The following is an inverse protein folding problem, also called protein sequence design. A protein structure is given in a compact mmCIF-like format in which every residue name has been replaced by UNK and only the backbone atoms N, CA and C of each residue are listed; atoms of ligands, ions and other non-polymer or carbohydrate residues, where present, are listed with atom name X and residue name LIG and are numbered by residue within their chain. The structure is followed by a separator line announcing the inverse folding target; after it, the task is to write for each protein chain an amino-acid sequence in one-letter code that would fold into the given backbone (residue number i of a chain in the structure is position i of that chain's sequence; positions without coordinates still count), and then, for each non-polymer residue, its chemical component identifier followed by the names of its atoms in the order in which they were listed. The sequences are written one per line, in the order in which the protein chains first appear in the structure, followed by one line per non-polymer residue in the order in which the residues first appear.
data_IF_146830469331
#
_entry.id   IF_146830469331
#
_cell.length_a   1.000
_cell.length_b   1.000
_cell.length_c   1.000
_cell.angle_alpha   90.00
_cell.angle_beta   90.00
_cell.angle_gamma   90.00
#
_symmetry.space_group_name_H-M   'P 1'
#
loop_
_entity.id
_entity.type
_entity.pdbx_description
1 polymer ?
#
# COMPACT_ATOMS: atom_id res chain seq x y z
N UNK A 1 -19.79 0.92 -12.72
CA UNK A 1 -18.85 1.37 -11.61
C UNK A 1 -19.21 2.65 -10.88
N UNK A 2 -20.24 1.80 -9.37
CA UNK A 2 -20.98 2.24 -8.83
C UNK A 2 -19.91 2.92 -7.65
N UNK A 3 -19.66 4.09 -8.07
CA UNK A 3 -18.26 5.12 -7.03
C UNK A 3 -19.03 5.45 -5.83
N UNK A 4 -19.22 4.34 -4.55
CA UNK A 4 -19.07 4.40 -2.97
C UNK A 4 -17.64 4.70 -2.75
N UNK A 5 -17.06 5.80 -2.87
CA UNK A 5 -15.54 6.36 -2.23
C UNK A 5 -16.07 6.38 -1.02
N UNK A 6 -15.55 5.42 0.05
CA UNK A 6 -15.15 5.65 1.54
C UNK A 6 -13.82 5.96 1.61
N UNK A 7 -14.12 6.95 2.79
CA UNK A 7 -12.80 7.81 2.61
C UNK A 7 -11.17 7.26 3.10
N UNK A 8 -10.03 7.98 2.74
CA UNK A 8 -8.73 7.81 2.84
C UNK A 8 -8.49 7.31 4.39
N UNK A 9 -7.44 6.47 4.22
CA UNK A 9 -7.19 5.47 4.97
C UNK A 9 -5.48 5.34 4.65
N UNK A 10 -5.01 5.51 5.76
CA UNK A 10 -3.23 5.83 5.56
C UNK A 10 -2.77 3.99 6.31
N UNK A 11 -1.87 3.80 5.12
CA UNK A 11 -0.60 3.02 4.84
C UNK A 11 -0.01 2.84 5.80
N UNK A 12 0.35 1.59 6.33
CA UNK A 12 1.01 1.48 7.54
C UNK A 12 2.30 0.40 7.41
N UNK A 13 3.48 1.00 7.46
CA UNK A 13 4.26 0.26 7.60
C UNK A 13 5.37 -0.39 8.97
N UNK A 14 6.05 -1.55 8.92
CA UNK A 14 6.51 -1.62 10.07
C UNK A 14 5.97 -3.63 10.77
N UNK A 15 4.85 -4.02 9.76
CA UNK A 15 4.79 -5.22 9.69
C UNK A 15 5.27 -5.32 8.52
N UNK A 16 4.96 -6.90 7.80
CA UNK A 16 5.53 -7.24 6.78
C UNK A 16 4.79 -7.58 5.85
N UNK A 17 3.05 -6.68 6.14
CA UNK A 17 2.09 -6.18 5.36
C UNK A 17 1.91 -5.27 5.20
N UNK A 18 1.49 -4.68 4.01
CA UNK A 18 0.33 -3.55 4.11
C UNK A 18 -1.13 -3.18 4.47
N UNK A 19 -1.55 -2.57 5.30
CA UNK A 19 -2.68 -2.54 5.60
C UNK A 19 -3.57 -1.05 6.02
N UNK A 20 -4.18 -0.68 5.70
CA UNK A 20 -5.67 0.47 5.52
C UNK A 20 -5.76 0.59 6.91
N UNK A 21 -5.43 1.68 8.02
CA UNK A 21 -5.98 2.32 8.71
C UNK A 21 -7.28 3.21 8.47
N UNK A 22 -8.05 3.09 9.34
CA UNK A 22 -8.87 4.56 9.53
C UNK A 22 -8.81 5.65 10.11
N UNK A 23 -8.91 7.09 9.20
CA UNK A 23 -8.38 7.95 9.80
C UNK A 23 -9.25 8.69 11.12
N UNK A 24 -10.04 7.90 11.77
CA UNK A 24 -10.10 7.61 13.71
C UNK A 24 -10.09 6.61 13.67
N UNK A 25 -9.05 6.24 14.66
CA UNK A 25 -9.14 4.98 15.12
C UNK A 25 -9.76 4.57 16.39
N UNK A 26 -10.54 3.52 16.85
CA UNK A 26 -11.15 3.19 17.97
C UNK A 26 -9.97 2.49 18.60
N UNK A 27 -9.25 3.30 19.93
CA UNK A 27 -8.26 2.57 20.74
C UNK A 27 -8.82 2.00 22.14
N UNK A 28 -8.94 1.21 22.06
CA UNK A 28 -9.30 0.84 23.01
C UNK A 28 -8.32 0.95 24.76
N UNK A 29 -7.21 0.75 24.32
CA UNK A 29 -5.99 1.06 25.82
C UNK A 29 -4.37 1.40 25.02
N UNK A 30 -4.20 2.40 25.47
CA UNK A 30 -2.71 2.80 24.90
C UNK A 30 -1.81 2.24 26.04
N UNK A 31 -0.73 1.33 25.22
CA UNK A 31 0.33 0.69 26.57
C UNK A 31 1.21 1.57 25.94
N UNK A 32 1.40 2.94 26.81
CA UNK A 32 2.84 3.63 26.90
C UNK A 32 4.03 3.01 27.57
N UNK A 33 4.04 1.95 27.60
CA UNK A 33 5.11 1.24 28.49
C UNK A 33 5.48 0.00 28.42
N UNK A 34 5.29 -0.30 27.38
CA UNK A 34 5.93 -1.94 26.64
C UNK A 34 7.70 -2.08 26.48
N UNK A 35 8.54 -2.88 27.37
CA UNK A 35 9.56 -2.51 27.21
C UNK A 35 10.04 -3.66 25.55
N UNK A 36 8.82 -4.28 25.10
CA UNK A 36 9.31 -4.59 23.74
C UNK A 36 7.79 -4.61 23.59
N UNK A 37 7.61 -3.29 22.15
CA UNK A 37 6.47 -3.44 21.11
C UNK A 37 7.06 -3.15 19.61
N UNK A 38 6.00 -3.75 18.76
CA UNK A 38 5.84 -3.77 17.49
C UNK A 38 4.68 -1.90 17.14
N UNK A 39 5.71 -1.94 16.55
CA UNK A 39 5.10 -0.50 16.02
C UNK A 39 4.38 -0.19 14.63
N UNK A 40 3.50 0.57 14.28
CA UNK A 40 2.57 0.64 12.97
C UNK A 40 3.32 2.55 12.87
N UNK A 41 4.23 2.18 11.60
CA UNK A 41 4.51 3.67 10.74
C UNK A 41 3.68 3.57 9.73
N UNK A 42 3.72 4.75 9.43
CA UNK A 42 2.89 5.14 7.80
C UNK A 42 3.67 4.56 6.65
N UNK A 43 3.19 4.58 5.89
CA UNK A 43 4.13 4.26 4.12
C UNK A 43 4.05 5.45 3.58
N UNK A 44 5.75 5.46 2.83
CA UNK A 44 6.02 7.28 2.22
C UNK A 44 6.35 6.17 0.95
N UNK A 45 6.46 7.28 -0.12
CA UNK A 45 7.17 6.36 -1.38
C UNK A 45 8.24 7.02 -1.48
N UNK A 46 8.95 6.02 -1.08
CA UNK A 46 10.89 6.13 -1.36
C UNK A 46 11.20 5.93 -2.87
N UNK A 47 11.15 6.92 -3.21
CA UNK A 47 11.57 6.80 -5.06
C UNK A 47 12.05 7.61 -5.96
N UNK A 48 13.42 8.17 -5.06
CA UNK A 48 14.27 8.76 -5.11
C UNK A 48 15.17 7.86 -6.40
N UNK A 49 14.96 8.54 -7.67
CA UNK A 49 15.84 8.64 -8.97
C UNK A 49 14.62 7.27 -9.79
N UNK A 50 13.49 7.14 -9.55
CA UNK A 50 12.44 6.43 -10.48
C UNK A 50 11.86 7.37 -10.87
N UNK A 51 11.96 8.07 -12.23
CA UNK A 51 11.51 8.99 -13.18
C UNK A 51 10.20 8.93 -13.01
N UNK A 52 9.73 7.88 -13.65
CA UNK A 52 8.24 7.85 -13.59
C UNK A 52 7.09 8.52 -12.23
N UNK A 53 7.88 8.22 -11.25
CA UNK A 53 7.23 8.69 -9.56
C UNK A 53 7.90 9.49 -9.04
N UNK A 54 8.44 10.40 -9.62
CA UNK A 54 9.33 11.20 -9.08
C UNK A 54 8.87 12.50 -8.67
N UNK A 55 7.46 12.53 -8.71
CA UNK A 55 6.71 13.41 -8.07
C UNK A 55 6.11 13.32 -6.73
N UNK A 56 6.38 11.86 -6.56
CA UNK A 56 5.88 10.78 -5.28
C UNK A 56 7.21 10.90 -3.90
N UNK A 57 8.10 11.49 -4.30
CA UNK A 57 9.01 11.06 -3.63
C UNK A 57 9.09 11.89 -2.26
N UNK A 58 9.16 11.15 -0.83
CA UNK A 58 8.47 11.50 0.05
C UNK A 58 7.55 12.06 0.54
N UNK A 59 6.02 11.77 -0.26
CA UNK A 59 4.89 11.50 -0.14
C UNK A 59 4.25 10.31 0.57
N UNK A 60 3.35 10.69 0.97
CA UNK A 60 2.24 9.61 1.94
C UNK A 60 1.65 8.54 1.37
N UNK A 61 1.57 7.21 1.12
CA UNK A 61 0.99 6.40 0.48
C UNK A 61 -0.40 6.38 0.55
N UNK A 62 -1.38 6.67 0.26
CA UNK A 62 -3.21 7.05 0.31
C UNK A 62 -3.27 5.06 0.05
N UNK A 63 -4.71 4.67 1.11
CA UNK A 63 -4.81 3.57 0.94
C UNK A 63 -6.23 3.83 -0.04
N UNK A 64 -6.66 2.80 -1.39
CA UNK A 64 -7.88 2.39 -1.42
C UNK A 64 -9.01 1.25 -1.05
N UNK A 65 -9.32 1.01 -0.52
CA UNK A 65 -10.25 -0.01 -0.09
C UNK A 65 -11.35 -0.67 -1.18
N UNK A 66 -11.35 -1.69 -1.93
CA UNK A 66 -12.38 -1.94 -3.35
C UNK A 66 -13.16 -2.85 -2.47
N UNK A 67 -14.54 -2.50 -3.02
CA UNK A 67 -15.92 -3.45 -2.88
C UNK A 67 -15.90 -4.49 -3.73
N UNK A 68 -15.66 -5.89 -3.84
CA UNK A 68 -15.93 -6.95 -4.72
C UNK A 68 -16.63 -7.78 -5.04
N UNK A 69 -17.32 -8.11 -6.09
CA UNK A 69 -17.69 -10.30 -5.78
C UNK A 69 -16.58 -11.00 -6.59
N UNK A 70 -15.39 -10.36 -6.39
CA UNK A 70 -14.19 -11.82 -6.79
C UNK A 70 -13.71 -12.30 -5.25
N UNK A 71 -13.44 -13.30 -5.01
CA UNK A 71 -12.66 -14.03 -3.74
C UNK A 71 -11.76 -13.54 -3.71
N UNK A 72 -10.61 -13.14 -4.83
CA UNK A 72 -9.21 -14.03 -5.13
C UNK A 72 -8.83 -12.99 -5.86
N UNK A 73 -7.71 -12.45 -5.26
CA UNK A 73 -6.79 -11.22 -6.82
C UNK A 73 -4.73 -11.75 -6.37
N UNK A 74 -4.73 -11.90 -7.74
CA UNK A 74 -3.52 -12.04 -7.73
C UNK A 74 -2.49 -11.27 -8.16
N UNK A 75 -1.45 -11.20 -7.62
CA UNK A 75 0.08 -9.98 -8.64
C UNK A 75 0.57 -11.04 -9.62
N UNK A 76 0.51 -10.69 -10.57
CA UNK A 76 1.35 -11.47 -11.51
C UNK A 76 2.87 -10.46 -12.24
N UNK A 77 3.95 -10.35 -11.22
CA UNK A 77 5.20 -10.31 -11.62
C UNK A 77 5.36 -10.16 -13.47
N UNK A 78 6.11 -9.02 -13.80
CA UNK A 78 6.47 -9.10 -15.58
C UNK A 78 5.93 -8.50 -16.57
N UNK A 79 4.08 -8.68 -16.07
CA UNK A 79 3.22 -8.77 -17.08
C UNK A 79 2.45 -7.92 -16.84
N UNK A 80 2.02 -6.74 -17.76
CA UNK A 80 1.18 -5.84 -17.79
C UNK A 80 -0.25 -6.34 -18.38
N UNK A 81 -0.44 -7.58 -18.82
CA UNK A 81 -2.10 -8.45 -19.44
C UNK A 81 -2.09 -9.65 -18.47
N UNK A 82 -3.09 -9.18 -18.71
CA UNK A 82 -3.89 -10.78 -17.66
C UNK A 82 -4.50 -11.83 -18.25
N UNK A 83 -4.16 -13.13 -18.17
CA UNK A 83 -4.26 -14.34 -18.90
C UNK A 83 -5.91 -13.90 -19.80
N UNK A 84 -6.29 -14.74 -20.13
CA UNK A 84 -7.71 -15.56 -20.41
C UNK A 84 -8.85 -15.48 -19.75
N UNK A 85 -9.73 -14.86 -19.62
CA UNK A 85 -11.02 -14.90 -18.21
C UNK A 85 -10.41 -14.40 -17.49
N UNK A 86 -9.31 -13.58 -17.06
CA UNK A 86 -8.98 -12.94 -16.29
C UNK A 86 -9.52 -11.31 -16.18
N UNK A 87 -9.63 -11.02 -15.36
CA UNK A 87 -9.80 -9.40 -15.10
C UNK A 87 -8.48 -8.56 -14.43
N UNK A 88 -8.23 -7.30 -15.09
CA UNK A 88 -7.64 -6.73 -14.63
C UNK A 88 -8.11 -5.56 -13.69
N UNK A 89 -7.26 -5.85 -12.36
CA UNK A 89 -7.77 -4.83 -11.64
C UNK A 89 -7.02 -3.82 -11.24
N UNK A 90 -5.55 -3.88 -11.06
CA UNK A 90 -4.93 -2.79 -11.08
C UNK A 90 -3.47 -3.00 -12.04
N UNK A 91 -2.65 -2.27 -12.96
CA UNK A 91 -1.34 -2.55 -13.10
C UNK A 91 -0.09 -1.06 -13.01
N UNK A 92 0.84 -1.63 -12.65
CA UNK A 92 2.27 -0.68 -12.39
C UNK A 92 3.67 -1.30 -11.98
N UNK A 93 3.70 -0.80 -10.98
CA UNK A 93 4.92 -0.67 -10.59
C UNK A 93 5.56 -1.47 -9.43
N UNK A 94 6.28 -2.46 -9.16
CA UNK A 94 6.80 -3.47 -7.86
C UNK A 94 7.59 -3.07 -7.33
N UNK A 95 6.67 -2.37 -6.47
CA UNK A 95 7.58 -1.33 -4.84
C UNK A 95 8.05 -2.37 -4.03
N UNK A 96 8.99 -1.83 -3.35
CA UNK A 96 9.04 -3.14 -2.52
C UNK A 96 10.40 -1.90 -1.40
N UNK A 97 10.37 -1.99 -0.09
CA UNK A 97 10.29 -1.38 0.75
C UNK A 97 12.29 -1.09 0.62
N UNK A 98 12.90 0.23 1.00
CA UNK A 98 14.00 0.71 1.12
C UNK A 98 15.12 -0.46 1.27
N UNK A 99 16.56 -0.28 0.53
CA UNK A 99 17.48 -1.96 0.68
C UNK A 99 18.49 -0.97 1.85
N UNK A 100 18.23 -1.97 2.71
CA UNK A 100 19.44 -1.70 3.78
C UNK A 100 18.29 -1.76 5.28
N UNK A 101 16.71 -2.17 5.25
CA UNK A 101 16.74 -2.46 6.16
C UNK A 101 16.76 -4.06 6.63
N UNK A 102 17.25 -4.55 7.68
CA UNK A 102 16.92 -6.03 8.52
C UNK A 102 15.62 -6.79 8.27
N UNK A 103 14.41 -6.78 7.59
CA UNK A 103 12.96 -7.55 7.56
C UNK A 103 12.84 -8.21 6.25
N UNK A 104 11.46 -8.69 6.72
CA UNK A 104 11.32 -9.39 5.28
C UNK A 104 10.24 -8.73 4.45
N UNK A 105 10.58 -8.36 3.53
CA UNK A 105 10.39 -7.75 2.22
C UNK A 105 9.44 -8.14 1.63
N UNK A 106 7.97 -7.28 1.71
CA UNK A 106 7.09 -7.69 0.87
C UNK A 106 7.48 -7.00 -0.64
N UNK A 107 6.70 -7.29 -1.88
CA UNK A 107 7.05 -6.36 -2.97
C UNK A 107 5.28 -6.18 -3.16
N UNK A 108 4.73 -5.08 -3.58
CA UNK A 108 3.54 -4.37 -3.96
C UNK A 108 3.60 -3.99 -5.30
N UNK A 109 2.32 -4.27 -6.02
CA UNK A 109 2.00 -3.53 -7.37
C UNK A 109 1.61 -1.92 -6.79
N UNK A 110 2.06 -0.95 -7.07
CA UNK A 110 1.93 -0.04 -6.54
C UNK A 110 1.22 0.83 -8.41
N UNK A 111 -0.24 1.33 -8.00
CA UNK A 111 -0.70 1.62 -9.84
C UNK A 111 0.22 2.67 -10.80
N UNK A 112 0.05 2.26 -11.35
CA UNK A 112 0.86 3.15 -12.55
C UNK A 112 0.48 4.89 -12.52
N UNK A 113 -1.17 4.87 -12.30
CA UNK A 113 -1.75 6.36 -12.19
C UNK A 113 -1.75 6.53 -10.62
N UNK A 114 -0.40 6.57 -9.43
CA UNK A 114 -0.65 6.62 -8.18
C UNK A 114 -0.30 7.98 -8.12
N UNK A 115 -1.32 8.20 -6.87
CA UNK A 115 -1.37 9.08 -6.02
C UNK A 115 -1.02 9.81 -4.66
N UNK A 116 -0.63 10.80 -4.44
CA UNK A 116 0.19 11.45 -2.97
C UNK A 116 -1.25 11.48 -2.64
N UNK A 117 -1.00 10.93 -0.53
CA UNK A 117 -2.06 11.24 0.37
C UNK A 117 -2.73 12.98 -0.06
N UNK A 118 -3.90 12.94 0.09
CA UNK A 118 -3.94 14.79 0.41
C UNK A 118 -3.41 15.35 1.58
#
# INVERSE_FOLDING_TARGET
MDLRRALTMLAAEGDADFQCLPADPEIETVVTRAMFSSNTHGSEYETNGATALSSLYNHEVPCAVCFTNTTTTIMISASKTCYSGWKLEYRGFLITERNGLANNKQSTCVDQDAEAAP
#
